data_IF_745015265931
#
_entry.id   IF_745015265931
#
_cell.length_a   1.000
_cell.length_b   1.000
_cell.length_c   1.000
_cell.angle_alpha   90.00
_cell.angle_beta   90.00
_cell.angle_gamma   90.00
#
_symmetry.space_group_name_H-M   'P 1'
#
loop_
_entity.id
_entity.type
_entity.pdbx_description
1 polymer ?
#
# COMPACT_ATOMS: atom_id res chain seq x y z
N UNK A 1 -7.94 0.46 10.19
CA UNK A 1 -7.43 -0.78 10.33
C UNK A 1 -6.52 -1.06 8.95
N UNK A 2 -5.77 -2.02 8.88
CA UNK A 2 -5.58 -2.38 7.63
C UNK A 2 -5.78 -3.85 6.57
N UNK A 3 -5.90 -2.99 5.39
CA UNK A 3 -7.00 -4.62 4.31
C UNK A 3 -5.86 -4.71 3.43
N UNK A 4 -5.64 -5.76 3.05
CA UNK A 4 -4.97 -6.49 1.78
C UNK A 4 -5.34 -5.93 0.51
N UNK A 5 -4.57 -5.27 -0.58
CA UNK A 5 -5.07 -4.46 -1.67
C UNK A 5 -4.24 -5.36 -2.71
N UNK A 6 -3.15 -6.00 -3.13
CA UNK A 6 -2.33 -6.48 -3.70
C UNK A 6 -1.26 -7.88 -3.17
N UNK A 7 -1.03 -8.30 -3.87
CA UNK A 7 0.38 -9.22 -3.69
C UNK A 7 1.20 -9.08 -4.84
N UNK A 8 2.22 -9.17 -4.85
CA UNK A 8 3.33 -8.87 -5.78
C UNK A 8 4.06 -9.90 -6.33
N UNK A 9 4.45 -10.43 -7.68
CA UNK A 9 5.26 -11.57 -7.84
C UNK A 9 6.59 -11.91 -7.25
N UNK A 10 6.89 -10.88 -6.18
CA UNK A 10 8.54 -11.16 -5.10
C UNK A 10 7.96 -11.07 -3.82
N UNK A 11 6.48 -11.69 -4.02
CA UNK A 11 5.65 -11.81 -2.28
C UNK A 11 5.40 -10.60 -1.76
N UNK A 12 5.88 -9.30 -1.97
CA UNK A 12 5.62 -8.01 -1.44
C UNK A 12 3.92 -8.24 -1.55
N UNK A 13 3.11 -7.65 -0.48
CA UNK A 13 2.23 -7.12 0.24
C UNK A 13 2.40 -5.73 0.15
N UNK A 14 0.80 -5.23 -0.58
CA UNK A 14 0.32 -4.11 -0.73
C UNK A 14 -1.14 -3.98 0.33
N UNK A 15 -0.84 -3.50 1.05
CA UNK A 15 -2.29 -2.81 2.34
C UNK A 15 -2.26 -1.39 2.22
N UNK A 16 -3.69 -1.20 2.48
CA UNK A 16 -3.98 0.31 2.87
C UNK A 16 -5.07 0.56 4.27
N UNK A 17 -4.75 1.15 4.75
CA UNK A 17 -5.92 2.06 5.87
C UNK A 17 -6.70 2.25 5.60
N UNK A 18 -8.02 2.35 6.13
CA UNK A 18 -9.19 2.91 6.11
C UNK A 18 -8.94 4.64 5.77
N UNK A 19 -9.60 5.40 5.36
CA UNK A 19 -9.60 6.86 4.89
C UNK A 19 -9.16 7.68 6.29
N UNK A 20 -8.52 8.14 6.81
CA UNK A 20 -8.14 8.87 7.73
C UNK A 20 -8.96 9.76 7.81
N UNK A 21 -9.31 10.62 9.01
CA UNK A 21 -10.47 12.08 9.13
C UNK A 21 -9.93 12.91 8.58
N UNK A 22 -8.62 13.23 7.82
CA UNK A 22 -7.69 14.27 7.20
C UNK A 22 -8.00 14.07 5.48
N UNK A 23 -8.61 12.70 5.21
CA UNK A 23 -8.68 12.08 3.81
C UNK A 23 -7.68 11.71 3.20
N UNK A 24 -6.88 11.46 4.32
CA UNK A 24 -5.50 10.45 3.32
C UNK A 24 -5.41 9.06 3.57
N UNK A 25 -5.11 8.41 3.15
CA UNK A 25 -5.07 7.05 2.76
C UNK A 25 -3.64 6.36 3.57
N UNK A 26 -2.98 5.55 4.02
CA UNK A 26 -1.58 4.70 3.88
C UNK A 26 -1.96 3.69 3.65
N UNK A 27 -1.16 3.96 2.24
CA UNK A 27 -0.48 2.19 1.68
C UNK A 27 0.60 2.16 2.15
N UNK A 28 0.98 0.69 2.62
CA UNK A 28 2.20 0.06 3.20
C UNK A 28 2.29 -1.01 2.69
N UNK A 29 3.51 -1.48 2.18
CA UNK A 29 4.88 -2.35 1.63
C UNK A 29 5.28 -3.20 2.52
N UNK A 30 5.09 -4.28 2.89
CA UNK A 30 5.96 -5.15 3.23
C UNK A 30 6.14 -6.10 2.37
N UNK A 31 8.00 -6.68 2.34
CA UNK A 31 8.24 -7.93 1.29
C UNK A 31 8.84 -8.51 2.77
N UNK A 32 8.75 -10.33 2.50
CA UNK A 32 9.94 -10.88 3.33
C UNK A 32 11.33 -10.63 2.72
N UNK A 33 12.41 -11.00 3.67
CA UNK A 33 13.56 -10.50 3.50
C UNK A 33 14.43 -11.84 4.79
N UNK A 34 14.62 -12.87 3.60
CA UNK A 34 15.42 -13.49 4.44
C UNK A 34 16.81 -13.43 5.34
N UNK A 35 17.00 -11.92 5.04
CA UNK A 35 18.62 -11.65 6.39
C UNK A 35 17.89 -11.05 7.28
N UNK A 36 17.03 -9.49 6.97
CA UNK A 36 16.69 -9.09 8.05
C UNK A 36 15.22 -9.18 8.22
N UNK A 37 14.47 -9.86 8.30
CA UNK A 37 13.28 -10.75 8.28
C UNK A 37 11.91 -9.65 7.24
N UNK A 38 12.23 -8.52 7.42
CA UNK A 38 10.98 -7.91 6.31
C UNK A 38 11.86 -6.63 5.73
N UNK A 39 11.86 -6.22 4.87
CA UNK A 39 11.51 -4.94 4.06
C UNK A 39 10.21 -4.19 4.05
N UNK A 40 10.33 -2.92 4.31
CA UNK A 40 8.83 -1.90 4.33
C UNK A 40 8.92 -0.38 3.88
N UNK A 41 7.40 -0.08 3.61
CA UNK A 41 7.61 1.15 3.31
C UNK A 41 6.23 1.76 3.26
N UNK A 42 6.20 3.06 3.57
CA UNK A 42 4.88 3.61 3.68
C UNK A 42 4.77 4.57 2.70
N UNK A 43 4.10 4.71 2.22
CA UNK A 43 3.33 5.88 1.05
C UNK A 43 1.60 6.56 1.59
N UNK A 44 1.70 7.53 1.63
CA UNK A 44 0.06 8.11 1.70
C UNK A 44 -0.29 8.97 0.21
N UNK A 45 -1.77 8.61 0.09
CA UNK A 45 -2.52 9.24 -0.60
C UNK A 45 -3.17 9.88 -0.04
N UNK A 46 -3.70 10.98 -1.32
CA UNK A 46 -3.45 11.53 -2.70
C UNK A 46 -2.23 12.19 -3.03
N UNK A 47 -1.14 12.50 -1.91
CA UNK A 47 -0.04 13.17 -2.31
C UNK A 47 0.86 12.36 -2.36
N UNK A 48 0.83 11.10 -2.28
CA UNK A 48 2.19 10.63 -2.26
C UNK A 48 3.55 10.45 -2.24
N UNK A 49 2.74 11.11 -0.69
CA UNK A 49 4.23 11.17 0.18
C UNK A 49 5.09 10.02 1.05
N UNK A 50 6.17 9.87 0.49
CA UNK A 50 6.68 8.34 0.72
C UNK A 50 7.72 8.41 2.64
N UNK A 51 7.34 7.72 3.54
CA UNK A 51 7.64 7.98 4.75
C UNK A 51 8.26 6.01 5.24
N UNK A 52 8.96 5.90 5.81
CA UNK A 52 9.33 5.49 6.74
C UNK A 52 9.81 4.03 5.54
N UNK A 53 10.91 4.19 4.66
CA UNK A 53 11.26 3.33 3.99
C UNK A 53 12.77 2.13 4.54
N UNK A 54 12.75 1.13 4.24
CA UNK A 54 13.68 0.24 5.28
C UNK A 54 13.64 -0.50 4.33
N UNK A 55 15.25 -1.13 4.09
CA UNK A 55 15.65 -2.39 3.06
C UNK A 55 15.58 -2.38 1.37
N UNK A 56 14.48 -1.39 0.83
CA UNK A 56 14.22 -1.24 -0.37
C UNK A 56 15.46 -0.42 -1.30
N UNK A 57 15.42 -1.05 -3.08
CA UNK A 57 16.23 -0.36 -3.33
C UNK A 57 15.39 0.63 -3.83
N UNK A 58 16.04 1.62 -4.63
CA UNK A 58 15.53 2.77 -5.45
C UNK A 58 14.77 2.17 -6.67
N UNK A 59 15.21 1.26 -7.19
CA UNK A 59 14.67 0.84 -8.33
C UNK A 59 13.33 0.18 -8.12
N UNK A 60 13.29 -0.65 -6.65
CA UNK A 60 11.87 -1.25 -6.08
C UNK A 60 11.14 -0.27 -5.36
N UNK A 61 11.30 0.55 -5.01
CA UNK A 61 10.37 2.21 -4.46
C UNK A 61 9.82 2.43 -5.79
N UNK A 62 10.96 2.85 -7.03
CA UNK A 62 10.08 3.18 -8.38
C UNK A 62 9.17 2.00 -8.95
N UNK A 63 9.57 0.76 -8.57
CA UNK A 63 8.28 -0.22 -8.83
C UNK A 63 6.89 0.01 -8.47
N UNK A 64 7.19 0.16 -7.14
CA UNK A 64 5.66 0.44 -6.59
C UNK A 64 5.21 1.60 -6.44
N UNK A 65 5.83 2.66 -6.56
CA UNK A 65 5.21 4.17 -7.08
C UNK A 65 4.50 3.73 -8.37
N UNK A 66 5.05 3.23 -9.90
CA UNK A 66 4.36 2.86 -10.82
C UNK A 66 2.79 2.13 -10.55
N UNK A 67 2.88 1.10 -9.44
CA UNK A 67 1.98 0.18 -9.24
C UNK A 67 0.82 1.11 -8.49
N UNK A 68 1.34 1.99 -7.51
CA UNK A 68 0.57 2.41 -7.08
C UNK A 68 -0.29 3.65 -7.32
N UNK A 69 0.02 4.54 -7.92
CA UNK A 69 -0.10 5.50 -9.60
C UNK A 69 -0.91 5.03 -9.85
N UNK A 70 -1.08 3.65 -11.03
CA UNK A 70 -1.72 3.02 -11.54
C UNK A 70 -3.25 2.91 -10.51
N UNK A 71 -3.07 2.19 -9.61
CA UNK A 71 -4.21 1.47 -8.45
C UNK A 71 -4.94 2.66 -7.73
N UNK A 72 -4.33 3.99 -7.69
CA UNK A 72 -4.05 4.60 -6.49
C UNK A 72 -5.72 5.22 -6.36
N UNK A 73 -6.63 5.06 -7.11
CA UNK A 73 -8.31 5.54 -7.67
C UNK A 73 -9.06 4.28 -6.91
N UNK A 74 -8.41 3.25 -6.98
CA UNK A 74 -9.15 2.07 -6.34
C UNK A 74 -8.74 1.80 -4.97
N UNK A 75 -7.94 1.70 -3.88
CA UNK A 75 -7.43 2.33 -2.81
C UNK A 75 -7.89 3.49 -2.19
N UNK A 76 -8.22 4.47 -2.47
CA UNK A 76 -8.93 5.43 -2.13
C UNK A 76 -10.57 5.18 -2.19
N UNK A 77 -11.45 4.22 -2.97
CA UNK A 77 -12.24 3.97 -3.12
C UNK A 77 -12.74 2.90 -2.04
N UNK A 78 -11.98 1.86 -1.95
CA UNK A 78 -12.01 0.81 -1.04
C UNK A 78 -11.46 1.49 0.39
N UNK A 79 -10.51 2.55 0.49
CA UNK A 79 -10.52 2.76 2.08
C UNK A 79 -11.63 3.45 2.50
N UNK A 80 -12.48 3.59 1.71
CA UNK A 80 -14.15 4.94 2.17
C UNK A 80 -14.74 3.45 2.81
N UNK A 81 -14.80 2.68 2.03
CA UNK A 81 -15.40 1.18 2.37
C UNK A 81 -14.99 0.34 3.34
N UNK A 82 -13.91 0.64 4.01
CA UNK A 82 -13.18 -0.27 4.80
C UNK A 82 -12.64 -1.79 3.80
N UNK A 83 -11.94 -1.67 2.87
CA UNK A 83 -11.50 -2.65 2.21
C UNK A 83 -12.42 -3.85 1.16
N UNK A 84 -11.81 -4.74 0.35
CA UNK A 84 -12.58 -5.54 -0.38
C UNK A 84 -13.74 -5.92 0.36
N UNK A 85 -13.92 -6.31 1.66
CA UNK A 85 -15.12 -7.31 1.86
C UNK A 85 -16.11 -6.48 1.97
N UNK A 86 -16.17 -5.19 2.22
CA UNK A 86 -17.39 -4.40 1.53
C UNK A 86 -17.88 -4.03 0.32
N UNK A 87 -17.11 -4.75 -0.38
CA UNK A 87 -17.19 -4.39 -2.04
C UNK A 87 -18.04 -5.70 -2.44
N UNK A 88 -18.45 -6.66 -1.66
CA UNK A 88 -19.45 -7.61 -2.20
C UNK A 88 -20.55 -7.79 -1.79
N UNK A 89 -21.24 -6.50 -2.09
CA UNK A 89 -22.51 -6.13 -1.79
C UNK A 89 -23.35 -4.93 -2.49
N UNK A 90 -22.41 -5.24 -4.12
CA UNK A 90 -23.24 -4.56 -5.19
C UNK A 90 -23.70 -5.74 -6.50
#
# INVERSE_FOLDING_TARGET
MMYPFLTLDDNSEIVHSEMMKDGRVKVYIEKPDEKDCFHHASCYLPQYTWEDISGFSDSEIDRYKKVIESTAHLILEFSQKGGFDNAKNI
#
